data_IF_009341834261
#
_entry.id   IF_009341834261
#
_cell.length_a   1.000
_cell.length_b   1.000
_cell.length_c   1.000
_cell.angle_alpha   90.00
_cell.angle_beta   90.00
_cell.angle_gamma   90.00
#
_symmetry.space_group_name_H-M   'P 1'
#
loop_
_entity.id
_entity.type
_entity.pdbx_description
1 polymer ?
#
# COMPACT_ATOMS: atom_id res chain seq x y z
N UNK A 1 -17.45 -4.64 4.03
CA UNK A 1 -17.01 -2.86 4.25
C UNK A 1 -15.66 -3.15 5.26
N UNK A 2 -14.94 -3.24 4.56
CA UNK A 2 -13.66 -3.50 5.26
C UNK A 2 -13.10 -1.78 5.71
N UNK A 3 -13.07 -1.62 7.31
CA UNK A 3 -12.73 -0.06 7.89
C UNK A 3 -11.41 -0.08 7.72
N UNK A 4 -10.51 -0.87 8.05
CA UNK A 4 -9.01 -0.79 8.24
C UNK A 4 -8.63 -2.36 8.69
N UNK A 5 -6.84 -1.98 8.35
CA UNK A 5 -6.40 -3.29 8.45
C UNK A 5 -4.97 -2.98 9.06
N UNK A 6 -4.52 -3.58 10.16
CA UNK A 6 -3.37 -3.23 10.90
C UNK A 6 -2.10 -4.28 10.43
N UNK A 7 -0.51 -4.07 9.87
CA UNK A 7 -0.15 -5.04 9.58
C UNK A 7 1.17 -4.39 10.41
N UNK A 8 1.47 -5.54 10.55
CA UNK A 8 3.62 -4.97 11.54
C UNK A 8 4.17 -5.42 10.41
N UNK A 9 5.48 -4.14 10.57
CA UNK A 9 6.39 -3.97 9.76
C UNK A 9 7.99 -4.21 10.66
N UNK A 10 8.87 -4.26 9.85
CA UNK A 10 10.22 -4.74 10.77
C UNK A 10 10.70 -3.81 10.99
N UNK A 11 10.59 -2.18 9.78
CA UNK A 11 11.47 -0.61 10.65
C UNK A 11 10.40 0.01 10.03
N UNK A 12 9.99 0.69 11.22
CA UNK A 12 8.54 1.75 10.79
C UNK A 12 9.22 2.85 10.04
N UNK A 13 10.36 3.31 10.07
CA UNK A 13 10.69 4.66 9.31
C UNK A 13 11.02 4.23 7.96
N UNK A 14 11.72 2.78 7.82
CA UNK A 14 12.09 2.16 6.35
C UNK A 14 10.48 1.98 5.41
N UNK A 15 9.76 1.08 6.45
CA UNK A 15 8.14 1.69 5.70
C UNK A 15 7.59 2.51 5.22
N UNK A 16 7.90 4.16 6.24
CA UNK A 16 6.82 5.34 5.91
C UNK A 16 7.19 5.33 4.69
N UNK A 17 8.59 5.30 4.42
CA UNK A 17 9.21 6.14 3.24
C UNK A 17 8.53 5.37 1.98
N UNK A 18 8.47 4.20 2.11
CA UNK A 18 8.69 3.19 1.45
C UNK A 18 6.28 3.08 1.02
N UNK A 19 5.65 3.31 1.65
CA UNK A 19 4.34 3.59 1.80
C UNK A 19 3.74 4.32 1.43
N UNK A 20 4.70 6.16 2.20
CA UNK A 20 4.27 7.27 1.48
C UNK A 20 4.53 7.41 0.14
N UNK A 21 5.26 6.88 -0.54
CA UNK A 21 5.89 6.94 -1.60
C UNK A 21 5.16 6.37 -2.57
N UNK A 22 4.59 4.92 -1.93
CA UNK A 22 3.62 4.30 -3.30
C UNK A 22 2.64 4.76 -2.79
N UNK A 23 2.05 4.76 -1.47
CA UNK A 23 0.23 5.08 -1.74
C UNK A 23 -0.16 6.23 -2.27
N UNK A 24 0.69 7.57 -1.94
CA UNK A 24 0.52 8.83 -2.99
C UNK A 24 0.40 8.81 -4.22
N UNK A 25 0.67 7.66 -4.72
CA UNK A 25 0.56 7.77 -6.43
C UNK A 25 -1.38 6.79 -6.32
N UNK A 26 -1.97 6.42 -5.25
CA UNK A 26 -3.47 6.69 -5.34
C UNK A 26 -4.33 7.77 -4.67
N UNK A 27 -3.28 8.60 -4.05
CA UNK A 27 -4.03 10.25 -3.43
C UNK A 27 -3.72 9.50 -1.83
N UNK A 28 -3.55 8.30 -1.38
CA UNK A 28 -3.62 8.32 -0.52
C UNK A 28 -2.33 8.62 0.43
N UNK A 29 -2.45 9.37 1.89
CA UNK A 29 -1.55 9.37 2.71
C UNK A 29 -1.14 9.76 3.83
N UNK A 30 -0.32 10.02 4.43
CA UNK A 30 -0.26 10.19 6.48
C UNK A 30 -1.24 10.44 6.60
N UNK A 31 -2.01 10.21 7.87
CA UNK A 31 -3.22 11.10 8.32
C UNK A 31 -2.61 10.97 9.70
N UNK A 32 -1.97 9.75 10.59
CA UNK A 32 -1.45 9.88 12.08
C UNK A 32 -0.40 9.38 11.57
N UNK A 33 0.35 10.02 12.67
CA UNK A 33 1.92 9.41 12.65
C UNK A 33 2.53 9.37 14.46
N UNK A 34 3.08 8.81 14.94
CA UNK A 34 3.72 8.46 16.37
C UNK A 34 4.93 7.60 16.47
N UNK A 35 5.28 7.58 17.55
CA UNK A 35 6.66 6.89 17.94
C UNK A 35 6.71 4.94 17.36
N UNK A 36 5.61 4.54 17.23
CA UNK A 36 5.08 2.91 17.06
C UNK A 36 4.11 2.44 16.08
N UNK A 37 3.68 3.90 15.76
CA UNK A 37 2.50 3.85 14.35
C UNK A 37 2.55 4.86 13.15
N UNK A 38 1.77 4.57 12.11
CA UNK A 38 1.70 5.26 11.25
C UNK A 38 0.26 4.50 10.52
N UNK A 39 -0.45 5.67 10.06
CA UNK A 39 -1.61 5.77 9.07
C UNK A 39 -1.57 6.00 8.21
N UNK A 40 -1.86 5.51 7.38
CA UNK A 40 -2.31 5.92 5.82
C UNK A 40 -3.73 5.67 5.57
N UNK A 41 -4.70 6.71 4.72
CA UNK A 41 -5.83 7.07 4.83
C UNK A 41 -5.70 7.97 3.90
N UNK A 42 -7.50 7.49 3.01
CA UNK A 42 -7.97 8.46 2.28
C UNK A 42 -9.41 8.33 2.19
N UNK A 43 -10.41 8.43 1.71
CA UNK A 43 -12.09 8.56 1.76
C UNK A 43 -12.60 6.75 1.69
N UNK A 44 -11.71 5.83 1.34
CA UNK A 44 -12.20 4.70 0.93
C UNK A 44 -11.16 3.79 1.82
N UNK A 45 -9.73 3.40 1.93
CA UNK A 45 -8.59 2.68 1.74
C UNK A 45 -8.19 3.42 3.36
N UNK A 46 -7.95 2.26 4.23
CA UNK A 46 -6.97 2.79 5.85
C UNK A 46 -6.24 1.29 5.69
N UNK A 47 -4.74 2.20 5.83
CA UNK A 47 -3.93 1.35 6.80
C UNK A 47 -3.04 1.46 7.63
N UNK A 48 -3.13 0.39 8.97
CA UNK A 48 -2.16 0.73 9.64
C UNK A 48 -1.19 -0.04 9.85
N UNK A 49 0.33 0.85 9.71
CA UNK A 49 1.73 0.11 9.52
C UNK A 49 2.04 0.23 11.25
N UNK A 50 2.66 -0.68 12.16
CA UNK A 50 3.46 -0.87 13.49
C UNK A 50 4.60 -1.60 13.72
N UNK A 51 5.67 -1.24 14.20
CA UNK A 51 6.69 -1.99 14.17
C UNK A 51 6.75 -3.03 15.06
N UNK A 52 7.07 -4.14 14.79
CA UNK A 52 6.77 -5.95 14.78
C UNK A 52 7.35 -6.57 14.25
N UNK A 53 6.98 -8.21 14.18
CA UNK A 53 7.45 -9.42 13.52
C UNK A 53 6.50 -9.16 12.05
N UNK A 54 6.81 -9.17 11.21
CA UNK A 54 5.80 -8.74 9.69
C UNK A 54 5.19 -10.53 9.74
N UNK A 55 4.26 -10.64 9.11
CA UNK A 55 3.58 -12.08 8.59
C UNK A 55 2.80 -11.50 7.24
N UNK A 56 3.11 -12.32 6.13
CA UNK A 56 2.35 -12.78 5.09
C UNK A 56 1.34 -12.28 5.03
N UNK A 57 0.71 -11.06 4.21
CA UNK A 57 -0.60 -10.85 4.22
C UNK A 57 -1.11 -10.13 2.60
N UNK A 58 -1.91 -10.32 2.04
CA UNK A 58 -2.61 -10.28 1.13
C UNK A 58 -3.66 -8.88 1.19
N UNK A 59 -3.72 -8.54 0.47
CA UNK A 59 -4.83 -7.21 0.60
C UNK A 59 -4.06 -6.11 -1.25
N UNK A 60 -5.34 -5.34 -1.52
CA UNK A 60 -5.29 -5.00 -2.44
C UNK A 60 -5.95 -3.52 -2.04
N UNK A 61 -5.13 -2.30 -3.18
CA UNK A 61 -6.42 -0.61 -3.06
C UNK A 61 -6.67 -0.17 -4.31
N UNK A 62 -8.05 0.29 -3.92
CA UNK A 62 -8.64 0.85 -5.11
C UNK A 62 -7.81 1.70 -5.68
N UNK A 63 -7.67 1.29 -6.98
CA UNK A 63 -7.17 2.33 -8.15
C UNK A 63 -8.41 3.04 -8.84
N UNK A 64 -8.42 4.15 -9.30
CA UNK A 64 -9.67 4.93 -10.44
C UNK A 64 -9.09 4.31 -11.38
N UNK A 65 -8.20 4.25 -12.12
CA UNK A 65 -8.14 3.81 -13.21
C UNK A 65 -6.54 2.89 -13.50
N UNK A 66 -6.54 2.24 -14.78
CA UNK A 66 -5.03 1.41 -15.49
C UNK A 66 -4.23 2.50 -14.96
N UNK A 67 -4.00 3.73 -15.67
CA UNK A 67 -2.93 4.45 -15.07
C UNK A 67 -2.43 4.50 -13.48
N UNK A 68 -3.02 4.32 -12.82
CA UNK A 68 -3.15 4.35 -11.00
C UNK A 68 -2.61 3.21 -10.85
N UNK A 69 -3.02 1.67 -11.83
CA UNK A 69 -2.57 0.67 -11.97
C UNK A 69 -0.84 0.25 -11.94
N UNK A 70 -0.76 0.76 -13.15
CA UNK A 70 0.46 0.68 -13.39
C UNK A 70 2.00 2.15 -12.88
N UNK A 71 1.18 3.10 -12.32
CA UNK A 71 2.24 4.08 -11.93
C UNK A 71 2.29 3.35 -10.13
N UNK A 72 1.42 2.65 -9.77
CA UNK A 72 1.45 2.25 -8.08
C UNK A 72 2.86 1.02 -8.69
N UNK A 73 2.86 0.01 -9.53
CA UNK A 73 3.08 -0.86 -9.83
C UNK A 73 4.63 -0.47 -10.56
N UNK A 74 4.85 0.73 -11.27
CA UNK A 74 6.10 1.47 -11.33
C UNK A 74 6.92 1.93 -10.27
N UNK A 75 6.03 2.49 -9.39
CA UNK A 75 6.83 2.96 -8.24
C UNK A 75 6.77 2.12 -7.03
N UNK A 76 6.40 0.63 -6.80
CA UNK A 76 6.73 -0.34 -5.74
C UNK A 76 7.91 -0.96 -6.77
N UNK A 77 8.35 -0.70 -7.40
CA UNK A 77 9.64 -1.11 -8.45
C UNK A 77 10.06 -0.51 -7.85
N UNK A 78 10.08 0.93 -7.84
CA UNK A 78 11.54 1.83 -7.35
C UNK A 78 11.61 1.97 -6.16
N UNK A 79 10.73 1.86 -5.71
CA UNK A 79 11.16 1.99 -3.98
C UNK A 79 11.91 0.10 -3.50
N UNK A 80 12.08 -0.59 -4.37
CA UNK A 80 12.75 -1.66 -3.97
C UNK A 80 11.57 -3.04 -3.71
N UNK A 81 10.47 -2.71 -3.71
CA UNK A 81 9.46 -3.92 -4.14
C UNK A 81 9.55 -4.84 -4.77
N UNK A 82 9.51 -6.14 -4.70
CA UNK A 82 9.23 -7.58 -5.60
C UNK A 82 8.30 -7.64 -6.29
N UNK A 83 8.11 -7.44 -7.38
CA UNK A 83 7.08 -7.97 -8.33
C UNK A 83 7.29 -9.91 -8.37
N UNK A 84 5.72 -10.02 -8.58
CA UNK A 84 5.65 -11.02 -9.13
C UNK A 84 5.23 -11.37 -10.47
N UNK A 85 5.08 -10.15 -11.16
CA UNK A 85 4.19 -10.40 -12.63
C UNK A 85 4.08 -8.93 -12.51
N UNK A 86 3.96 -8.60 -13.98
CA UNK A 86 3.58 -7.34 -14.52
C UNK A 86 2.07 -7.16 -14.48
N UNK A 87 1.63 -5.86 -14.00
CA UNK A 87 -0.10 -6.02 -14.01
C UNK A 87 -1.03 -6.41 -14.86
N UNK A 88 -1.75 -7.28 -14.92
CA UNK A 88 -2.77 -8.00 -15.30
C UNK A 88 -4.27 -8.25 -15.29
N UNK A 89 -5.28 -7.36 -15.60
CA UNK A 89 -6.52 -6.94 -15.87
C UNK A 89 -6.94 -8.67 -16.03
N UNK A 90 -7.90 -9.11 -14.56
CA UNK A 90 -8.28 -9.85 -14.60
C UNK A 90 -10.09 -10.16 -14.72
N UNK A 91 -10.51 -9.20 -14.94
CA UNK A 91 -12.32 -8.65 -15.27
C UNK A 91 -12.80 -8.66 -13.74
N UNK A 92 -13.53 -7.95 -13.97
CA UNK A 92 -14.25 -7.55 -12.52
C UNK A 92 -13.53 -6.16 -11.56
N UNK A 93 -13.13 -5.11 -12.83
CA UNK A 93 -12.07 -3.80 -12.09
C UNK A 93 -11.10 -4.02 -11.21
N UNK A 94 -10.74 -6.10 -11.42
CA UNK A 94 -9.47 -6.59 -10.65
C UNK A 94 -8.19 -6.23 -11.66
N UNK A 95 -7.01 -6.22 -10.70
CA UNK A 95 -5.56 -6.26 -11.56
C UNK A 95 -4.65 -6.58 -10.51
N UNK A 96 -4.03 -7.96 -11.10
CA UNK A 96 -3.14 -8.67 -10.30
C UNK A 96 -1.74 -8.46 -10.67
N UNK A 97 -0.83 -8.93 -9.81
CA UNK A 97 0.86 -8.62 -10.25
C UNK A 97 1.25 -10.20 -9.53
#
# INVERSE_FOLDING_TARGET
MLDHIDIKVRHLEQSKVFYSTLLAVLGIAASYEDASSIIFSDSKDYIWIGEGIPKRVHFAFSAKDMHEVNAFYQTGLACGGKSAGEPSYQGDDYYSC
#
